data_IF_122043938741
#
_entry.id   IF_122043938741
#
_cell.length_a   1.000
_cell.length_b   1.000
_cell.length_c   1.000
_cell.angle_alpha   90.00
_cell.angle_beta   90.00
_cell.angle_gamma   90.00
#
_symmetry.space_group_name_H-M   'P 1'
#
loop_
_entity.id
_entity.type
_entity.pdbx_description
1 polymer ?
#
# COMPACT_ATOMS: atom_id res chain seq x y z
N UNK A 1 -20.17 5.01 31.12
CA UNK A 1 -19.65 4.90 30.68
C UNK A 1 -19.94 4.79 29.09
N UNK A 2 -19.63 5.52 28.00
CA UNK A 2 -20.14 4.92 26.86
C UNK A 2 -18.91 3.99 26.46
N UNK A 3 -19.22 2.80 25.60
CA UNK A 3 -18.35 1.88 24.75
C UNK A 3 -18.13 2.03 23.86
N UNK A 4 -17.33 3.41 23.45
CA UNK A 4 -17.07 3.70 22.16
C UNK A 4 -15.86 2.34 22.08
N UNK A 5 -16.25 0.91 21.25
CA UNK A 5 -15.48 0.52 20.40
C UNK A 5 -14.97 1.24 19.42
N UNK A 6 -13.53 1.19 19.66
CA UNK A 6 -12.33 1.24 18.20
C UNK A 6 -12.93 0.45 16.97
N UNK A 7 -13.62 1.57 16.31
CA UNK A 7 -13.89 1.35 15.03
C UNK A 7 -12.89 1.35 14.10
N UNK A 8 -12.21 -0.07 13.52
CA UNK A 8 -11.13 0.54 12.73
C UNK A 8 -11.68 -0.51 11.47
N UNK A 9 -10.79 0.66 10.27
CA UNK A 9 -11.24 -0.01 9.02
C UNK A 9 -9.73 -1.50 9.01
N UNK A 10 -10.03 -1.86 7.89
CA UNK A 10 -9.07 -3.14 7.70
C UNK A 10 -8.19 -2.32 6.60
N UNK A 11 -6.94 -3.25 6.51
CA UNK A 11 -5.68 -2.38 6.12
C UNK A 11 -6.35 -1.86 4.59
N UNK A 12 -6.89 -3.19 3.97
CA UNK A 12 -7.30 -3.05 2.24
C UNK A 12 -8.46 -2.22 2.04
N UNK A 13 -9.18 -2.41 2.65
CA UNK A 13 -10.43 -1.21 2.77
C UNK A 13 -10.20 0.61 2.91
N UNK A 14 -9.11 0.23 3.86
CA UNK A 14 -8.40 1.82 3.68
C UNK A 14 -7.70 2.21 2.49
N UNK A 15 -6.85 1.33 2.22
CA UNK A 15 -5.94 0.99 1.27
C UNK A 15 -6.96 1.83 -0.09
N UNK A 16 -7.74 0.75 -0.15
CA UNK A 16 -8.78 0.90 -1.23
C UNK A 16 -9.27 2.09 -1.32
N UNK A 17 -9.75 2.72 -0.41
CA UNK A 17 -10.28 4.31 -0.50
C UNK A 17 -8.88 5.72 -0.57
N UNK A 18 -7.79 5.42 -0.36
CA UNK A 18 -6.58 5.93 -0.40
C UNK A 18 -6.60 5.89 -1.95
N UNK A 19 -6.59 4.76 -2.29
CA UNK A 19 -6.41 4.53 -4.37
C UNK A 19 -7.27 5.22 -4.67
N UNK A 20 -8.49 5.08 -4.46
CA UNK A 20 -9.68 5.90 -4.89
C UNK A 20 -9.68 7.47 -5.48
N UNK A 21 -8.98 7.96 -3.90
CA UNK A 21 -8.74 9.46 -3.25
C UNK A 21 -7.28 9.86 -4.39
N UNK A 22 -6.34 9.30 -4.66
CA UNK A 22 -5.35 9.63 -5.49
C UNK A 22 -5.10 10.49 -6.38
N UNK A 23 -4.53 10.87 -6.62
CA UNK A 23 -4.28 11.61 -8.37
C UNK A 23 -4.63 10.48 -9.45
N UNK A 24 -5.21 11.17 -10.16
CA UNK A 24 -5.17 10.19 -11.58
C UNK A 24 -3.85 10.17 -12.29
N UNK A 25 -3.89 8.44 -12.35
CA UNK A 25 -2.25 8.26 -13.17
C UNK A 25 -2.17 8.95 -14.16
N UNK A 26 -0.97 8.84 -14.71
CA UNK A 26 -0.28 9.19 -15.84
C UNK A 26 -0.99 7.93 -16.90
N UNK A 27 -1.01 8.77 -17.94
CA UNK A 27 -1.82 7.98 -19.05
C UNK A 27 -0.74 6.79 -19.64
N UNK A 28 -1.65 5.99 -20.73
CA UNK A 28 -0.67 4.56 -21.01
C UNK A 28 0.70 5.22 -21.89
N UNK A 29 0.67 6.61 -22.83
CA UNK A 29 1.33 6.82 -23.52
C UNK A 29 2.61 7.77 -22.51
N UNK A 30 2.23 7.96 -21.28
CA UNK A 30 3.53 8.74 -20.25
C UNK A 30 4.60 8.06 -19.91
N UNK A 31 3.83 6.37 -19.41
CA UNK A 31 4.53 5.18 -18.82
C UNK A 31 5.43 4.64 -20.15
N UNK A 32 5.21 4.97 -21.15
CA UNK A 32 6.05 4.12 -22.34
C UNK A 32 7.16 5.23 -22.23
N UNK A 33 7.33 6.94 -21.89
CA UNK A 33 8.36 7.46 -21.61
C UNK A 33 9.51 7.26 -20.81
N UNK A 34 8.89 6.24 -19.72
CA UNK A 34 9.66 5.98 -18.65
C UNK A 34 9.55 6.42 -17.09
N UNK A 35 8.31 7.85 -17.37
CA UNK A 35 7.91 8.11 -16.05
C UNK A 35 7.22 7.46 -15.14
N UNK A 36 7.73 7.23 -14.20
CA UNK A 36 6.97 6.88 -12.98
C UNK A 36 6.38 8.16 -12.34
N UNK A 37 4.84 7.89 -12.39
CA UNK A 37 3.95 8.81 -11.27
C UNK A 37 3.99 8.79 -9.74
N UNK A 38 4.83 7.16 -9.65
CA UNK A 38 4.58 6.77 -8.34
C UNK A 38 3.28 6.86 -7.67
N UNK A 39 1.87 6.66 -8.45
CA UNK A 39 0.88 6.01 -8.27
C UNK A 39 0.53 4.87 -8.75
N UNK A 40 1.51 4.14 -8.71
CA UNK A 40 1.15 2.64 -9.09
C UNK A 40 0.50 1.61 -7.77
N UNK A 41 -0.20 0.96 -7.75
CA UNK A 41 -0.75 0.31 -6.09
C UNK A 41 0.06 -0.19 -5.19
N UNK A 42 1.15 -1.17 -6.21
CA UNK A 42 2.82 -1.06 -4.93
C UNK A 42 3.28 -0.06 -4.10
N UNK A 43 3.48 1.41 -4.97
CA UNK A 43 4.18 2.44 -4.57
C UNK A 43 3.50 3.12 -3.70
N UNK A 44 2.16 3.17 -3.58
CA UNK A 44 1.07 3.78 -2.71
C UNK A 44 1.35 3.01 -1.27
N UNK A 45 1.40 1.72 -1.50
CA UNK A 45 1.27 1.13 -0.32
C UNK A 45 2.46 1.05 0.12
N UNK A 46 4.01 1.52 -0.34
CA UNK A 46 5.12 1.74 0.10
C UNK A 46 5.17 2.47 0.54
N UNK A 47 4.40 3.58 -0.42
CA UNK A 47 4.53 5.00 0.36
C UNK A 47 3.70 5.44 1.60
N UNK A 48 2.80 4.92 1.86
CA UNK A 48 1.99 4.43 3.00
C UNK A 48 2.71 3.84 4.50
N UNK A 49 3.49 2.98 3.86
CA UNK A 49 4.40 1.89 4.65
C UNK A 49 5.66 3.09 5.27
N UNK A 50 6.24 3.62 4.30
CA UNK A 50 7.02 5.07 5.19
C UNK A 50 6.68 5.75 6.29
N UNK A 51 4.90 6.02 5.63
CA UNK A 51 4.20 7.09 6.43
C UNK A 51 4.18 7.01 7.98
N UNK A 52 4.08 5.14 7.84
CA UNK A 52 3.43 4.96 9.37
C UNK A 52 4.90 4.28 9.99
N UNK A 53 5.86 4.15 9.25
CA UNK A 53 7.31 3.32 10.02
C UNK A 53 8.40 4.25 9.05
N UNK A 54 9.26 5.55 9.44
CA UNK A 54 9.91 6.18 8.87
C UNK A 54 10.93 5.75 8.17
N UNK A 55 11.44 4.38 8.74
CA UNK A 55 12.55 3.66 8.93
C UNK A 55 12.49 3.01 7.87
N UNK A 56 11.23 2.04 7.43
CA UNK A 56 10.96 1.02 6.14
C UNK A 56 11.96 1.64 5.22
N UNK A 57 12.54 0.18 5.15
CA UNK A 57 13.38 -0.25 3.64
C UNK A 57 12.26 -0.32 2.59
N UNK A 58 12.88 0.15 1.67
CA UNK A 58 12.18 0.60 0.64
C UNK A 58 12.57 -1.32 -0.37
N UNK A 59 11.58 -1.62 -1.41
CA UNK A 59 12.18 -2.48 -2.11
C UNK A 59 12.97 -2.70 -2.80
N UNK A 60 13.77 -3.30 -3.30
CA UNK A 60 14.76 -3.67 -3.93
C UNK A 60 14.17 -3.63 -5.34
N UNK A 61 14.38 -3.53 -6.60
CA UNK A 61 13.48 -3.15 -8.02
C UNK A 61 13.63 -5.02 -8.50
N UNK A 62 14.53 -5.67 -7.77
CA UNK A 62 14.33 -7.07 -7.83
C UNK A 62 12.96 -7.40 -7.09
N UNK A 63 12.24 -7.33 -5.93
CA UNK A 63 11.52 -7.76 -4.74
C UNK A 63 10.36 -7.41 -5.83
N UNK A 64 10.07 -6.53 -6.45
CA UNK A 64 9.45 -5.75 -7.04
C UNK A 64 7.71 -7.14 -7.78
N UNK A 65 7.95 -7.99 -8.03
CA UNK A 65 7.36 -9.52 -7.92
C UNK A 65 6.51 -9.61 -6.82
N UNK A 66 7.21 -9.63 -5.42
CA UNK A 66 6.50 -9.99 -4.42
C UNK A 66 6.13 -9.18 -3.93
N UNK A 67 6.48 -7.64 -4.04
CA UNK A 67 5.44 -6.66 -3.73
C UNK A 67 4.35 -6.43 -4.40
N UNK A 68 4.09 -6.52 -5.97
CA UNK A 68 3.09 -6.56 -6.07
C UNK A 68 2.06 -7.81 -5.61
N UNK A 69 2.55 -9.10 -5.57
CA UNK A 69 1.76 -10.04 -4.54
C UNK A 69 1.10 -9.88 -3.67
N UNK A 70 1.70 -9.32 -2.28
CA UNK A 70 1.69 -8.85 -1.58
C UNK A 70 0.36 -7.19 -1.53
N UNK A 71 1.18 -6.27 -2.42
CA UNK A 71 -0.36 -5.25 -2.85
C UNK A 71 -1.21 -5.92 -2.60
N UNK A 72 -1.90 -6.52 -3.61
CA UNK A 72 -3.09 -7.26 -4.11
C UNK A 72 -3.65 -8.28 -3.11
N UNK A 73 -2.75 -8.75 -2.23
CA UNK A 73 -3.42 -9.74 -0.82
C UNK A 73 -3.77 -8.49 0.12
N UNK A 74 -3.10 -7.99 0.36
CA UNK A 74 -3.42 -6.72 1.08
C UNK A 74 -4.58 -5.66 0.99
N UNK A 75 -5.16 -5.52 -0.19
CA UNK A 75 -5.95 -4.84 -0.96
C UNK A 75 -7.09 -5.27 -0.65
N UNK A 76 -6.82 -6.85 -1.28
CA UNK A 76 -8.33 -8.19 -0.86
C UNK A 76 -8.69 -8.25 0.45
N UNK A 77 -7.20 -7.93 1.44
CA UNK A 77 -8.03 -8.26 2.94
C UNK A 77 -7.24 -9.87 3.11
N UNK A 78 -6.34 -10.50 2.40
CA UNK A 78 -5.90 -11.53 2.75
C UNK A 78 -4.94 -11.99 3.63
N UNK A 79 -3.97 -10.54 3.75
CA UNK A 79 -3.14 -10.79 4.38
C UNK A 79 -2.62 -9.55 4.88
N UNK A 80 -1.83 -9.87 6.31
CA UNK A 80 -1.43 -7.84 6.71
C UNK A 80 -0.25 -7.36 6.22
N UNK A 81 -0.20 -7.78 4.89
CA UNK A 81 0.79 -6.98 4.45
C UNK A 81 2.08 -8.25 3.77
N UNK A 82 1.72 -9.70 4.34
CA UNK A 82 2.26 -10.17 4.02
C UNK A 82 3.90 -10.16 5.05
N UNK A 83 5.32 -10.60 4.74
CA UNK A 83 6.46 -10.31 5.53
C UNK A 83 6.99 -8.86 4.94
N UNK A 84 7.15 -8.60 4.41
CA UNK A 84 7.44 -7.38 3.81
C UNK A 84 7.13 -5.77 4.19
N UNK A 85 5.55 -5.85 4.13
CA UNK A 85 4.92 -4.32 4.94
C UNK A 85 4.85 -4.46 6.18
N UNK A 86 4.78 -3.44 6.96
CA UNK A 86 4.60 -3.68 8.35
C UNK A 86 3.21 -3.22 8.98
N UNK A 87 2.44 -4.27 8.43
CA UNK A 87 0.79 -3.47 8.51
C UNK A 87 -0.06 -4.54 9.60
N UNK A 88 1.55 -5.69 9.80
CA UNK A 88 0.82 -6.71 11.44
C UNK A 88 0.87 -5.81 12.58
N UNK A 89 -0.23 -6.19 13.22
CA UNK A 89 -0.34 -5.90 14.89
C UNK A 89 0.98 -6.54 15.45
N UNK A 90 1.98 -5.69 15.68
CA UNK A 90 2.57 -6.31 17.03
C UNK A 90 2.10 -5.71 18.10
N UNK A 91 1.59 -6.98 19.03
CA UNK A 91 0.90 -6.47 20.11
C UNK A 91 1.53 -7.72 21.20
#
# INVERSE_FOLDING_TARGET
MTNRKNIRLCGGTFFTLLLEDRKPRAGVREHYAGEKDGLSEPEVLIGLSKVLVPDFQEPLESMMTTIKGNTSEYKSCKNKGGTYFPFGNSH
#
